data_IF_449505293782
#
_entry.id   IF_449505293782
#
_cell.length_a   1.000
_cell.length_b   1.000
_cell.length_c   1.000
_cell.angle_alpha   90.00
_cell.angle_beta   90.00
_cell.angle_gamma   90.00
#
_symmetry.space_group_name_H-M   'P 1'
#
loop_
_entity.id
_entity.type
_entity.pdbx_description
1 polymer ?
#
# COMPACT_ATOMS: atom_id res chain seq x y z
N UNK A 1 58.59 24.97 4.45
CA UNK A 1 57.76 25.22 5.89
C UNK A 1 56.65 24.54 5.98
N UNK A 2 56.70 23.38 6.16
CA UNK A 2 56.50 22.84 7.61
C UNK A 2 55.13 22.55 7.84
N UNK A 3 53.94 21.54 8.16
CA UNK A 3 54.38 20.41 9.01
C UNK A 3 53.10 19.94 8.90
N UNK A 4 52.52 18.77 8.71
CA UNK A 4 52.17 17.76 9.44
C UNK A 4 50.65 17.61 9.75
N UNK A 5 50.22 16.63 9.51
CA UNK A 5 49.79 14.87 10.43
C UNK A 5 48.71 14.68 11.60
N UNK A 6 47.67 14.18 11.07
CA UNK A 6 47.59 12.83 11.47
C UNK A 6 46.99 12.66 12.68
N UNK A 7 45.71 11.48 11.88
CA UNK A 7 45.94 10.59 13.15
C UNK A 7 44.00 9.74 12.89
N UNK A 8 44.69 8.90 12.20
CA UNK A 8 44.13 7.43 13.04
C UNK A 8 43.58 7.26 14.22
N UNK A 9 42.39 6.22 13.78
CA UNK A 9 41.77 5.76 15.17
C UNK A 9 40.24 4.85 14.55
N UNK A 10 40.83 3.40 13.97
CA UNK A 10 40.98 2.21 15.03
C UNK A 10 39.81 2.12 15.01
N UNK A 11 39.17 0.97 14.87
CA UNK A 11 38.43 -0.37 14.70
C UNK A 11 38.48 -0.44 16.15
N UNK A 12 36.44 -0.77 16.61
CA UNK A 12 36.93 -2.01 17.29
C UNK A 12 34.91 -2.87 16.68
N UNK A 13 35.13 -4.05 16.35
CA UNK A 13 34.16 -5.37 16.28
C UNK A 13 34.13 -5.53 17.49
N UNK A 14 32.94 -5.88 17.66
CA UNK A 14 32.29 -6.91 18.70
C UNK A 14 31.40 -7.63 18.36
N UNK A 15 32.14 -8.85 17.88
CA UNK A 15 31.38 -10.19 17.58
C UNK A 15 30.61 -10.50 19.42
N UNK A 16 29.25 -10.87 19.04
CA UNK A 16 28.87 -11.58 20.05
C UNK A 16 27.82 -12.48 19.48
N UNK A 17 28.27 -13.37 19.60
CA UNK A 17 27.72 -15.21 19.61
C UNK A 17 27.67 -15.43 20.58
N UNK A 18 26.06 -16.56 20.49
CA UNK A 18 25.93 -17.45 21.31
C UNK A 18 24.23 -17.77 21.21
N UNK A 19 24.31 -19.26 20.71
CA UNK A 19 24.05 -20.60 20.59
C UNK A 19 22.96 -20.89 21.70
N UNK A 20 22.57 -22.18 21.29
CA UNK A 20 21.75 -22.69 21.57
C UNK A 20 21.12 -23.19 22.79
N UNK A 21 19.86 -23.90 22.80
CA UNK A 21 19.88 -24.90 22.31
C UNK A 21 18.10 -25.64 22.61
N UNK A 22 17.64 -25.89 22.00
CA UNK A 22 17.19 -27.96 21.83
C UNK A 22 15.88 -27.90 22.89
N UNK A 23 15.01 -28.52 22.22
CA UNK A 23 14.32 -30.10 22.25
C UNK A 23 13.49 -29.83 23.54
N UNK A 24 12.16 -30.16 23.56
CA UNK A 24 11.80 -31.39 24.46
C UNK A 24 10.56 -31.86 23.55
N UNK A 25 10.17 -32.73 22.64
CA UNK A 25 8.80 -33.30 22.70
C UNK A 25 8.57 -33.90 23.51
N UNK A 26 7.36 -34.33 23.68
CA UNK A 26 6.42 -35.74 24.36
C UNK A 26 4.74 -35.52 23.69
N UNK A 27 4.39 -36.13 23.16
CA UNK A 27 3.69 -37.17 22.85
C UNK A 27 3.01 -37.49 24.07
N UNK A 28 1.17 -38.16 23.28
CA UNK A 28 0.43 -39.11 23.65
C UNK A 28 -0.29 -38.65 25.00
N UNK A 29 -1.55 -38.79 25.21
CA UNK A 29 -2.13 -39.60 24.68
C UNK A 29 -3.65 -39.16 24.23
N UNK A 30 -4.25 -40.07 23.41
CA UNK A 30 -5.39 -40.53 23.03
C UNK A 30 -6.22 -40.77 24.10
N UNK A 31 -8.09 -40.40 24.10
CA UNK A 31 -8.63 -41.31 25.20
C UNK A 31 -10.29 -40.85 24.46
N UNK A 32 -10.81 -42.18 23.81
CA UNK A 32 -11.90 -42.06 22.99
C UNK A 32 -13.05 -42.05 24.67
N UNK A 33 -14.06 -41.65 24.12
CA UNK A 33 -15.49 -42.54 24.76
C UNK A 33 -16.61 -41.24 24.03
N UNK A 34 -17.32 -41.55 23.21
CA UNK A 34 -18.37 -42.55 23.05
C UNK A 34 -19.69 -41.19 23.60
N UNK A 35 -20.71 -41.04 22.81
CA UNK A 35 -21.77 -40.83 22.28
C UNK A 35 -23.16 -39.95 23.81
N UNK A 36 -23.65 -39.33 23.49
CA UNK A 36 -25.44 -39.36 23.56
C UNK A 36 -26.10 -37.92 23.22
N UNK A 37 -26.64 -38.29 21.91
CA UNK A 37 -27.89 -37.90 21.61
C UNK A 37 -28.41 -36.73 22.63
N UNK A 38 -28.78 -35.97 22.17
CA UNK A 38 -30.27 -35.02 22.66
C UNK A 38 -30.28 -33.87 21.68
N UNK A 39 -31.07 -34.49 20.65
CA UNK A 39 -31.97 -33.44 20.10
C UNK A 39 -32.42 -31.75 20.60
N UNK A 40 -31.82 -31.17 19.98
CA UNK A 40 -32.76 -29.63 20.36
C UNK A 40 -32.47 -28.56 19.41
N UNK A 41 -33.48 -27.97 18.66
CA UNK A 41 -33.33 -27.19 17.35
C UNK A 41 -33.48 -25.71 17.79
N UNK A 42 -31.82 -25.72 18.15
CA UNK A 42 -31.13 -24.00 18.36
C UNK A 42 -31.49 -23.62 16.98
N UNK A 43 -32.96 -22.64 16.89
CA UNK A 43 -32.70 -21.35 15.83
C UNK A 43 -31.71 -20.79 16.34
N UNK A 44 -30.88 -20.98 15.18
CA UNK A 44 -29.76 -19.83 14.85
C UNK A 44 -30.95 -18.43 14.74
N UNK A 45 -30.77 -18.04 15.58
CA UNK A 45 -30.98 -16.37 14.65
C UNK A 45 -29.76 -16.01 14.26
N UNK A 46 -30.40 -16.06 13.22
CA UNK A 46 -29.24 -15.29 11.83
C UNK A 46 -29.27 -13.46 12.51
N UNK A 47 -28.52 -13.50 12.64
CA UNK A 47 -27.80 -12.30 13.06
C UNK A 47 -28.33 -11.41 11.52
N UNK A 48 -28.31 -10.04 11.52
CA UNK A 48 -28.78 -9.43 10.72
C UNK A 48 -27.63 -8.91 9.75
N UNK A 49 -27.66 -9.73 8.84
CA UNK A 49 -26.52 -9.50 7.71
C UNK A 49 -26.30 -8.20 7.69
N UNK A 50 -25.56 -7.66 8.18
CA UNK A 50 -25.06 -5.73 7.77
C UNK A 50 -25.19 -6.13 6.30
N UNK A 51 -26.29 -5.39 5.92
CA UNK A 51 -26.44 -4.67 4.20
C UNK A 51 -25.06 -4.53 4.21
N UNK A 52 -23.91 -4.54 2.93
CA UNK A 52 -23.24 -4.44 2.67
C UNK A 52 -23.48 -3.95 1.48
N UNK A 53 -23.36 -2.35 1.84
CA UNK A 53 -23.33 -1.03 1.20
C UNK A 53 -22.40 -1.77 0.15
N UNK A 54 -23.13 -1.79 -1.65
CA UNK A 54 -22.20 -1.83 -2.59
C UNK A 54 -21.12 -1.36 -2.53
N UNK A 55 -20.10 -1.85 -2.03
CA UNK A 55 -18.73 -1.24 -2.37
C UNK A 55 -18.17 -1.22 -3.56
N UNK A 56 -18.07 0.20 -4.23
CA UNK A 56 -16.84 -0.08 -5.54
C UNK A 56 -16.40 -0.97 -5.59
N UNK A 57 -15.89 -1.29 -6.41
CA UNK A 57 -14.54 -2.02 -7.28
C UNK A 57 -13.48 -1.17 -6.95
N UNK A 58 -12.32 -2.14 -6.95
CA UNK A 58 -11.11 -1.10 -7.41
C UNK A 58 -11.03 -0.28 -8.80
N UNK A 59 -11.23 -1.30 -9.55
CA UNK A 59 -11.62 -0.41 -11.03
C UNK A 59 -12.45 0.57 -11.37
N UNK A 60 -13.33 0.46 -10.83
CA UNK A 60 -14.62 1.88 -10.87
C UNK A 60 -14.00 2.82 -9.59
N UNK A 61 -13.25 2.52 -8.11
CA UNK A 61 -12.79 3.95 -7.85
C UNK A 61 -11.32 4.27 -8.52
N UNK A 62 -11.00 3.59 -8.90
CA UNK A 62 -9.63 4.25 -9.68
C UNK A 62 -10.18 5.21 -10.76
N UNK A 63 -11.03 4.80 -11.77
CA UNK A 63 -11.38 5.74 -12.78
C UNK A 63 -12.48 6.61 -11.90
N UNK A 64 -13.36 6.28 -11.09
CA UNK A 64 -13.98 7.88 -10.46
C UNK A 64 -12.63 8.64 -10.09
N UNK A 65 -12.15 8.30 -9.19
CA UNK A 65 -11.06 9.18 -8.84
C UNK A 65 -10.10 10.03 -9.85
N UNK A 66 -9.85 9.10 -10.85
CA UNK A 66 -9.21 9.82 -11.91
C UNK A 66 -9.67 10.81 -12.31
N UNK A 67 -10.97 10.88 -12.33
CA UNK A 67 -11.98 11.91 -13.34
C UNK A 67 -12.10 12.90 -12.53
N UNK A 68 -12.23 12.86 -10.99
CA UNK A 68 -12.89 13.82 -10.51
C UNK A 68 -11.51 14.65 -9.99
N UNK A 69 -10.05 13.84 -10.11
CA UNK A 69 -9.20 14.49 -9.87
C UNK A 69 -8.52 15.41 -11.21
N UNK A 70 -8.80 15.05 -12.47
CA UNK A 70 -8.99 15.68 -13.58
C UNK A 70 -10.07 17.11 -13.93
N UNK A 71 -10.98 16.66 -13.12
CA UNK A 71 -11.77 18.09 -13.49
C UNK A 71 -11.44 18.92 -12.33
N UNK A 72 -10.49 18.68 -10.83
CA UNK A 72 -10.53 19.49 -10.24
C UNK A 72 -8.89 20.65 -9.99
N UNK A 73 -7.80 19.59 -10.94
CA UNK A 73 -7.33 20.11 -11.50
C UNK A 73 -7.00 20.60 -12.70
N UNK A 74 -7.98 20.65 -13.79
CA UNK A 74 -7.82 21.15 -14.84
C UNK A 74 -7.14 20.58 -15.96
N UNK A 75 -6.64 19.47 -15.84
CA UNK A 75 -5.48 18.28 -16.43
C UNK A 75 -5.52 17.43 -17.19
N UNK A 76 -5.05 16.45 -18.05
CA UNK A 76 -5.78 15.54 -18.15
C UNK A 76 -4.62 14.03 -17.44
N UNK A 77 -5.39 12.99 -16.98
CA UNK A 77 -4.48 12.25 -16.03
C UNK A 77 -4.55 11.31 -17.73
N UNK A 78 -3.37 10.67 -17.09
CA UNK A 78 -2.46 9.43 -18.66
C UNK A 78 -2.68 8.42 -17.93
N UNK A 79 -2.48 7.94 -16.51
CA UNK A 79 -3.03 6.69 -16.13
C UNK A 79 -2.88 6.28 -14.48
N UNK A 80 -3.39 5.94 -14.48
CA UNK A 80 -3.47 5.27 -12.91
C UNK A 80 -2.21 4.31 -12.68
N UNK A 81 -0.97 4.61 -11.92
CA UNK A 81 -0.49 4.01 -11.59
C UNK A 81 -0.20 3.07 -10.28
N UNK A 82 -0.87 3.33 -9.40
CA UNK A 82 -1.29 2.42 -8.23
C UNK A 82 -2.36 2.68 -7.76
N UNK A 83 -3.03 1.39 -6.36
CA UNK A 83 -4.24 1.36 -5.93
C UNK A 83 -3.81 0.80 -4.52
N UNK A 84 -4.21 1.45 -3.70
CA UNK A 84 -4.19 0.52 -2.48
C UNK A 84 -5.23 1.19 -1.34
N UNK A 85 -5.81 -0.03 -0.88
CA UNK A 85 -7.23 0.13 0.15
C UNK A 85 -6.38 0.58 1.68
N UNK A 86 -7.14 1.59 1.60
CA UNK A 86 -6.76 1.95 3.22
C UNK A 86 -7.88 1.48 4.54
N UNK A 87 -7.48 2.15 5.51
CA UNK A 87 -8.92 1.92 6.58
C UNK A 87 -10.12 2.67 6.16
N UNK A 88 -9.96 3.52 5.96
CA UNK A 88 -11.40 4.64 5.46
C UNK A 88 -11.89 4.21 4.57
N UNK A 89 -11.18 4.09 3.14
CA UNK A 89 -10.95 4.48 1.88
C UNK A 89 -10.24 3.73 1.00
N UNK A 90 -9.56 4.66 -0.45
CA UNK A 90 -8.51 4.06 -0.66
C UNK A 90 -7.49 5.18 -1.74
N UNK A 91 -6.25 5.07 -1.72
CA UNK A 91 -4.90 5.26 -2.07
C UNK A 91 -5.24 5.23 -3.63
N UNK A 92 -4.97 6.61 -4.11
CA UNK A 92 -4.85 6.09 -5.53
C UNK A 92 -3.83 6.84 -6.23
N UNK A 93 -3.09 6.20 -7.00
CA UNK A 93 -1.51 7.14 -7.67
C UNK A 93 -2.24 7.79 -9.18
N UNK A 94 -2.15 8.66 -9.55
CA UNK A 94 -2.43 8.69 -11.11
C UNK A 94 -1.13 9.47 -12.18
N UNK A 95 -0.85 9.44 -12.86
CA UNK A 95 0.06 10.44 -13.74
C UNK A 95 -0.86 10.94 -14.67
N UNK A 96 -0.63 12.41 -14.21
CA UNK A 96 -1.39 13.62 -14.59
C UNK A 96 0.41 14.16 -15.76
N UNK A 97 -0.43 14.49 -17.25
CA UNK A 97 -0.07 15.64 -18.16
C UNK A 97 0.25 16.69 -17.69
N UNK A 98 1.19 17.27 -17.03
CA UNK A 98 1.31 19.02 -17.15
C UNK A 98 1.49 19.55 -17.92
N UNK A 99 2.27 19.05 -18.85
CA UNK A 99 2.98 20.30 -20.02
C UNK A 99 3.56 19.69 -21.10
N UNK A 100 2.82 19.69 -21.99
CA UNK A 100 3.07 19.36 -23.27
C UNK A 100 4.45 19.44 -24.12
N UNK A 101 5.66 18.87 -24.66
CA UNK A 101 6.24 19.44 -25.37
C UNK A 101 6.53 18.88 -26.45
N UNK A 102 7.44 19.61 -27.62
CA UNK A 102 8.15 18.77 -28.85
C UNK A 102 9.25 18.88 -28.65
N UNK A 103 10.09 17.14 -28.60
CA UNK A 103 8.99 15.79 -28.23
C UNK A 103 8.84 15.76 -27.46
N UNK A 104 7.47 15.08 -27.93
CA UNK A 104 6.70 14.42 -26.95
C UNK A 104 8.11 13.74 -25.43
N UNK A 105 8.58 13.14 -25.47
CA UNK A 105 9.65 12.49 -24.91
C UNK A 105 9.89 13.60 -23.55
N UNK A 106 9.92 14.67 -24.17
CA UNK A 106 9.92 16.31 -22.93
C UNK A 106 9.05 16.75 -22.46
N UNK A 107 7.70 15.43 -22.76
CA UNK A 107 6.50 16.00 -21.88
C UNK A 107 6.47 15.84 -20.16
N UNK A 108 6.12 17.12 -19.36
CA UNK A 108 6.16 17.22 -18.38
C UNK A 108 5.02 16.10 -17.67
N UNK A 109 5.82 15.51 -16.87
CA UNK A 109 4.57 14.32 -16.07
C UNK A 109 4.72 14.70 -14.47
N UNK A 110 3.42 14.64 -13.71
CA UNK A 110 3.35 14.71 -12.31
C UNK A 110 2.56 13.85 -11.96
N UNK A 111 3.33 12.93 -11.03
CA UNK A 111 2.79 12.30 -9.96
C UNK A 111 1.61 12.06 -9.00
N UNK A 112 0.59 11.93 -8.79
CA UNK A 112 -0.75 12.74 -7.95
C UNK A 112 -0.96 11.55 -6.81
N UNK A 113 -1.00 12.06 -5.71
CA UNK A 113 -1.44 10.70 -4.47
C UNK A 113 -3.39 11.20 -4.27
N UNK A 114 -4.21 9.99 -4.77
CA UNK A 114 -5.50 10.89 -4.36
C UNK A 114 -5.90 9.98 -3.30
N UNK A 115 -6.65 10.13 -2.20
CA UNK A 115 -7.53 10.01 -1.11
C UNK A 115 -8.68 10.16 -1.66
N UNK A 116 -9.27 8.80 -1.64
CA UNK A 116 -10.94 8.60 -1.93
C UNK A 116 -11.64 7.67 -0.69
N UNK A 117 -12.82 8.18 -0.39
CA UNK A 117 -13.65 7.77 0.65
C UNK A 117 -13.99 5.77 0.38
N UNK A 118 -14.63 5.08 1.46
CA UNK A 118 -14.71 4.44 0.70
C UNK A 118 -16.70 4.12 -0.68
N UNK A 119 -16.90 5.24 -0.86
CA UNK A 119 -17.82 5.73 -1.78
C UNK A 119 -17.09 5.53 -3.31
N UNK A 120 -16.00 6.16 -3.42
CA UNK A 120 -15.18 6.48 -4.26
C UNK A 120 -15.50 8.07 -4.46
N UNK A 121 -15.75 8.76 -3.18
CA UNK A 121 -15.45 10.30 -3.26
C UNK A 121 -14.10 11.21 -2.76
N UNK A 122 -13.30 11.84 -3.59
CA UNK A 122 -12.68 12.41 -3.30
C UNK A 122 -12.11 13.18 -2.38
N UNK A 123 -11.29 13.04 -1.13
CA UNK A 123 -11.10 13.59 -0.05
C UNK A 123 -10.31 14.64 0.16
N UNK A 124 -8.68 14.08 -0.58
CA UNK A 124 -7.76 14.75 -0.96
C UNK A 124 -7.08 14.44 -1.82
N UNK A 125 -5.81 15.38 -2.72
CA UNK A 125 -4.47 14.95 -2.91
C UNK A 125 -3.77 15.85 -3.16
N UNK A 126 -2.23 15.07 -3.08
CA UNK A 126 -1.24 16.21 -3.26
C UNK A 126 -0.36 15.74 -4.73
N UNK A 127 0.51 16.41 -5.06
CA UNK A 127 1.44 16.11 -5.75
C UNK A 127 2.74 15.58 -5.22
N UNK A 128 3.00 14.09 -5.92
CA UNK A 128 4.11 13.84 -5.16
C UNK A 128 5.35 14.07 -5.61
N UNK A 129 5.16 13.83 -7.14
CA UNK A 129 6.67 14.40 -7.79
C UNK A 129 6.06 14.81 -9.05
N UNK A 130 7.21 15.38 -9.77
CA UNK A 130 7.31 15.76 -11.01
C UNK A 130 8.17 15.60 -11.96
N UNK A 131 8.19 15.00 -13.15
CA UNK A 131 9.62 14.62 -13.97
C UNK A 131 9.23 14.57 -15.18
N UNK A 132 9.97 14.55 -16.29
CA UNK A 132 10.37 14.74 -17.94
C UNK A 132 9.82 12.73 -17.76
N UNK A 133 9.19 12.64 -18.79
CA UNK A 133 8.90 11.21 -19.53
C UNK A 133 10.10 10.32 -19.87
N UNK A 134 11.00 11.31 -20.37
CA UNK A 134 12.20 10.80 -20.77
C UNK A 134 12.87 10.41 -19.94
N UNK A 135 12.60 11.32 -18.83
CA UNK A 135 13.82 10.72 -17.71
C UNK A 135 13.28 9.50 -16.79
N UNK A 136 14.33 7.96 -17.22
CA UNK A 136 14.29 7.24 -16.25
C UNK A 136 14.53 7.08 -15.32
N UNK A 137 12.95 7.47 -14.74
CA UNK A 137 13.42 6.97 -12.95
C UNK A 137 14.27 5.90 -12.38
N UNK A 138 15.15 5.99 -12.02
CA UNK A 138 16.24 5.52 -11.10
C UNK A 138 15.23 5.34 -9.52
N UNK A 139 14.94 4.23 -9.58
CA UNK A 139 13.81 3.84 -8.59
C UNK A 139 14.81 3.37 -7.37
N UNK A 140 15.42 3.97 -6.75
CA UNK A 140 16.29 3.80 -5.59
C UNK A 140 15.26 3.96 -4.16
#
# INVERSE_FOLDING_TARGET
>A
MATRAGSTGTAKTSTSKSTRKASAQKKSAQKKSTANDASGPSSRRSAPRAESRPSMSAGEVARTAAEQLAELIGQQVESVTGLERTEDGWKVEAEVLELRRIPSTTDVLATYEILVDSRGDLEGYRRAGRYARGDTRSDQ
#
